data_IF_393869896890
#
_entry.id   IF_393869896890
#
_cell.length_a   1.000
_cell.length_b   1.000
_cell.length_c   1.000
_cell.angle_alpha   90.00
_cell.angle_beta   90.00
_cell.angle_gamma   90.00
#
_symmetry.space_group_name_H-M   'P 1'
#
loop_
_entity.id
_entity.type
_entity.pdbx_description
1 polymer ?
#
# COMPACT_ATOMS: atom_id res chain seq x y z
N UNK A 1 -24.90 6.47 -8.56
CA UNK A 1 -23.44 5.88 -9.71
C UNK A 1 -22.76 7.04 -9.61
N UNK A 2 -21.84 7.03 -8.77
CA UNK A 2 -20.56 8.04 -9.97
C UNK A 2 -19.53 8.45 -8.37
N UNK A 3 -19.48 8.57 -7.11
CA UNK A 3 -18.32 9.24 -6.12
C UNK A 3 -17.90 7.56 -5.70
N UNK A 4 -19.00 6.72 -5.09
CA UNK A 4 -18.30 5.71 -4.27
C UNK A 4 -17.79 4.44 -4.58
N UNK A 5 -18.16 4.27 -6.12
CA UNK A 5 -17.22 3.41 -7.20
C UNK A 5 -15.74 4.22 -7.73
N UNK A 6 -15.73 5.35 -7.52
CA UNK A 6 -14.34 6.04 -7.90
C UNK A 6 -13.24 5.74 -7.15
N UNK A 7 -14.00 6.62 -5.55
CA UNK A 7 -13.35 6.27 -4.37
C UNK A 7 -12.92 5.13 -4.37
N UNK A 8 -13.78 3.64 -4.62
CA UNK A 8 -13.30 2.65 -4.18
C UNK A 8 -12.72 1.67 -5.34
N UNK A 9 -12.17 2.49 -6.44
CA UNK A 9 -11.39 2.11 -7.27
C UNK A 9 -9.88 2.77 -7.19
N UNK A 10 -10.17 4.15 -6.61
CA UNK A 10 -8.96 4.35 -5.85
C UNK A 10 -8.10 3.69 -4.89
N UNK A 11 -8.94 3.46 -4.01
CA UNK A 11 -8.57 2.97 -2.99
C UNK A 11 -7.65 1.65 -3.15
N UNK A 12 -8.35 0.39 -4.46
CA UNK A 12 -7.97 -0.39 -4.94
C UNK A 12 -6.66 -0.79 -5.72
N UNK A 13 -6.61 0.92 -6.52
CA UNK A 13 -5.45 1.09 -7.07
C UNK A 13 -4.29 1.13 -6.49
N UNK A 14 -4.84 1.70 -5.05
CA UNK A 14 -3.59 2.13 -4.03
C UNK A 14 -2.86 1.30 -3.62
N UNK A 15 -3.92 0.27 -3.26
CA UNK A 15 -3.77 -1.02 -2.17
C UNK A 15 -2.41 -2.31 -3.47
N UNK A 16 -2.80 -2.03 -4.97
CA UNK A 16 -2.62 -2.52 -5.65
C UNK A 16 -0.69 -2.21 -5.70
N UNK A 17 -0.53 -0.94 -6.07
CA UNK A 17 0.51 -0.33 -6.53
C UNK A 17 1.07 -0.14 -5.36
N UNK A 18 1.13 0.04 -3.84
CA UNK A 18 1.91 0.20 -3.09
C UNK A 18 2.18 -1.07 -2.59
N UNK A 19 1.44 -2.19 -2.69
CA UNK A 19 1.80 -3.55 -2.32
C UNK A 19 2.76 -4.07 -3.25
N UNK A 20 2.85 -3.92 -4.88
CA UNK A 20 4.16 -3.77 -5.83
C UNK A 20 5.36 -3.21 -5.62
N UNK A 21 5.32 -1.80 -5.03
CA UNK A 21 6.29 -1.45 -4.48
C UNK A 21 7.20 -1.51 -3.12
N UNK A 22 5.84 -2.05 -2.00
CA UNK A 22 6.63 -2.78 -0.86
C UNK A 22 7.36 -4.06 -0.97
N UNK A 23 6.95 -4.50 -2.16
CA UNK A 23 7.55 -5.84 -2.62
C UNK A 23 9.44 -5.57 -2.64
N UNK A 24 9.18 -5.08 -3.75
CA UNK A 24 10.44 -4.17 -4.30
C UNK A 24 11.36 -3.80 -2.96
N UNK A 25 10.94 -3.11 -2.00
CA UNK A 25 11.69 -2.50 -0.99
C UNK A 25 11.87 -3.52 -0.31
N UNK A 26 11.54 -4.66 -0.03
CA UNK A 26 11.67 -5.29 0.81
C UNK A 26 12.40 -6.29 0.35
N UNK A 27 12.56 -6.48 -1.29
CA UNK A 27 13.38 -7.79 -1.59
C UNK A 27 14.59 -6.67 -1.47
N UNK A 28 14.75 -5.21 -1.96
CA UNK A 28 16.30 -4.34 -2.28
C UNK A 28 16.53 -4.33 -0.69
N UNK A 29 16.66 -4.61 0.46
CA UNK A 29 16.48 -4.11 1.70
C UNK A 29 16.90 -5.74 2.88
N UNK A 30 16.47 -6.50 1.92
CA UNK A 30 17.32 -8.06 1.94
C UNK A 30 18.59 -8.36 1.06
N UNK A 31 18.27 -7.77 -0.13
CA UNK A 31 19.58 -7.98 -0.69
C UNK A 31 20.69 -7.36 -0.42
N UNK A 32 20.65 -5.71 0.08
CA UNK A 32 21.70 -4.45 0.07
C UNK A 32 21.73 -3.63 1.25
N UNK A 33 22.96 -4.13 1.84
CA UNK A 33 22.91 -3.01 3.60
C UNK A 33 21.86 -1.75 3.07
N UNK A 34 20.75 -1.96 3.43
CA UNK A 34 19.62 -0.71 2.99
C UNK A 34 19.77 0.73 3.46
N UNK A 35 19.88 1.67 2.90
CA UNK A 35 20.04 2.86 3.35
C UNK A 35 18.88 3.17 4.67
N UNK A 36 19.32 3.98 5.23
CA UNK A 36 18.02 4.87 6.10
C UNK A 36 16.71 5.10 5.68
N UNK A 37 17.06 5.62 4.41
CA UNK A 37 15.78 6.20 3.81
C UNK A 37 15.08 5.16 3.24
N UNK A 38 15.57 4.01 2.58
CA UNK A 38 14.53 2.65 2.33
C UNK A 38 13.85 2.01 2.88
N UNK A 39 14.57 2.06 4.79
CA UNK A 39 13.72 1.43 5.76
C UNK A 39 12.65 2.70 5.94
N UNK A 40 12.56 3.55 6.18
CA UNK A 40 11.52 4.87 5.90
C UNK A 40 10.94 4.75 4.95
N UNK A 41 10.90 4.43 3.73
CA UNK A 41 9.98 4.22 2.41
C UNK A 41 9.10 3.00 2.92
N UNK A 42 10.05 2.06 2.98
CA UNK A 42 9.67 0.46 3.29
C UNK A 42 8.44 0.69 4.22
N UNK A 43 8.46 1.65 5.47
CA UNK A 43 7.61 1.46 6.58
C UNK A 43 6.53 2.50 6.08
N UNK A 44 6.64 3.04 5.52
CA UNK A 44 5.50 3.86 4.74
C UNK A 44 4.77 3.48 3.71
N UNK A 45 5.11 2.38 3.24
CA UNK A 45 4.52 1.35 2.23
C UNK A 45 3.61 0.65 2.76
N UNK A 46 4.28 -0.06 4.09
CA UNK A 46 3.70 -0.67 5.14
C UNK A 46 2.67 0.02 5.80
N UNK A 47 2.44 1.17 5.62
CA UNK A 47 1.17 1.74 6.74
C UNK A 47 0.28 2.06 5.54
N UNK A 48 0.57 2.33 4.18
CA UNK A 48 -0.53 2.98 3.19
C UNK A 48 -0.86 1.16 2.65
N UNK A 49 -0.47 0.18 2.29
CA UNK A 49 -0.80 -1.23 2.12
C UNK A 49 -1.89 -1.24 3.51
N UNK A 50 -1.58 -1.37 4.79
CA UNK A 50 -2.43 -1.98 5.67
C UNK A 50 -3.55 -0.59 5.66
N UNK A 51 -3.61 0.53 5.74
CA UNK A 51 -4.80 1.74 5.33
C UNK A 51 -5.90 1.58 4.56
N UNK A 52 -4.83 0.87 3.16
CA UNK A 52 -5.83 0.65 2.03
C UNK A 52 -6.75 -0.83 2.32
N UNK A 53 -6.14 -1.71 3.01
CA UNK A 53 -6.82 -2.96 3.36
C UNK A 53 -7.62 -2.68 4.51
N UNK A 54 -7.65 -2.31 5.33
CA UNK A 54 -8.80 -1.68 5.99
C UNK A 54 -9.93 -0.65 5.29
N UNK A 55 -9.61 0.19 4.55
CA UNK A 55 -10.75 0.73 4.14
C UNK A 55 -11.68 -0.34 3.27
N UNK A 56 -10.73 -0.93 2.31
CA UNK A 56 -11.49 -1.57 1.60
C UNK A 56 -12.46 -3.41 2.52
N UNK A 57 -11.74 -3.65 3.63
CA UNK A 57 -12.80 -4.22 4.49
C UNK A 57 -13.97 -3.76 5.23
N UNK A 58 -13.76 -2.44 5.72
CA UNK A 58 -15.20 -1.25 5.95
C UNK A 58 -15.98 -1.07 5.07
N UNK A 59 -15.54 -1.26 3.75
CA UNK A 59 -16.73 -0.62 2.50
C UNK A 59 -17.43 -2.53 2.06
N UNK A 60 -16.72 -3.36 2.33
CA UNK A 60 -17.30 -4.55 2.09
C UNK A 60 -18.58 -5.15 2.94
N UNK A 61 -18.21 -4.25 4.00
CA UNK A 61 -19.41 -4.68 5.20
C UNK A 61 -20.71 -3.42 4.95
N UNK A 62 -20.46 -2.37 4.15
CA UNK A 62 -21.39 -1.45 3.83
C UNK A 62 -22.18 -1.95 2.89
#
# INVERSE_FOLDING_TARGET
MGSADATSFIVEMIYLETSALLKIADETCHRYPPATDLHFIRYLLRMLVIEAEQEMKKRSRQ
#
